data_IF_575942467643
#
_entry.id   IF_575942467643
#
_cell.length_a   1.000
_cell.length_b   1.000
_cell.length_c   1.000
_cell.angle_alpha   90.00
_cell.angle_beta   90.00
_cell.angle_gamma   90.00
#
_symmetry.space_group_name_H-M   'P 1'
#
loop_
_entity.id
_entity.type
_entity.pdbx_description
1 polymer ?
#
# COMPACT_ATOMS: atom_id res chain seq x y z
N UNK A 1 -26.47 -15.45 -45.79
CA UNK A 1 -27.76 -14.91 -46.85
C UNK A 1 -28.78 -14.13 -45.57
N UNK A 2 -29.17 -13.27 -46.24
CA UNK A 2 -30.40 -12.28 -45.93
C UNK A 2 -29.92 -11.64 -44.97
N UNK A 3 -29.05 -10.16 -44.48
CA UNK A 3 -29.94 -8.83 -45.27
C UNK A 3 -30.96 -8.33 -44.10
N UNK A 4 -30.68 -6.91 -44.11
CA UNK A 4 -31.60 -5.99 -42.87
C UNK A 4 -30.90 -4.70 -42.98
N UNK A 5 -31.28 -3.91 -43.95
CA UNK A 5 -30.47 -2.29 -44.39
C UNK A 5 -31.53 -1.61 -43.84
N UNK A 6 -31.48 -0.71 -43.22
CA UNK A 6 -32.75 0.84 -43.04
C UNK A 6 -31.48 2.07 -42.79
N UNK A 7 -31.52 2.52 -44.54
CA UNK A 7 -30.99 3.85 -43.85
C UNK A 7 -31.94 4.91 -43.59
N UNK A 8 -31.92 6.02 -42.96
CA UNK A 8 -32.24 7.48 -42.66
C UNK A 8 -31.04 8.38 -42.69
N UNK A 9 -31.40 9.41 -43.98
CA UNK A 9 -30.97 10.20 -44.03
C UNK A 9 -31.37 11.38 -43.76
N UNK A 10 -30.43 12.73 -43.07
CA UNK A 10 -30.85 14.10 -42.80
C UNK A 10 -29.73 14.81 -43.31
N UNK A 11 -30.51 15.23 -44.34
CA UNK A 11 -29.75 16.94 -45.87
C UNK A 11 -28.97 17.96 -44.81
N UNK A 12 -28.21 18.20 -45.65
CA UNK A 12 -27.77 19.55 -45.24
C UNK A 12 -28.04 20.33 -44.85
N UNK A 13 -27.43 21.95 -44.71
CA UNK A 13 -27.77 23.23 -44.73
C UNK A 13 -26.72 24.69 -43.97
N UNK A 14 -25.36 23.94 -44.57
CA UNK A 14 -24.91 26.00 -45.29
C UNK A 14 -25.29 27.18 -44.42
N UNK A 15 -24.18 27.79 -43.79
CA UNK A 15 -24.72 28.95 -43.39
C UNK A 15 -23.34 29.76 -43.11
N UNK A 16 -22.53 30.30 -44.27
CA UNK A 16 -22.02 31.39 -44.51
C UNK A 16 -20.92 32.11 -43.07
N UNK A 17 -19.70 32.07 -43.61
CA UNK A 17 -18.50 32.97 -43.01
C UNK A 17 -18.76 34.64 -42.75
N UNK A 18 -18.54 35.14 -41.46
CA UNK A 18 -18.53 36.62 -41.62
C UNK A 18 -16.52 36.66 -41.12
N UNK A 19 -16.03 37.05 -42.33
CA UNK A 19 -14.82 37.93 -42.70
C UNK A 19 -15.59 39.37 -41.52
N UNK A 20 -14.71 39.54 -40.73
CA UNK A 20 -14.54 41.22 -40.42
C UNK A 20 -13.29 41.60 -40.36
N UNK A 21 -13.00 42.65 -40.60
CA UNK A 21 -11.69 43.34 -40.88
C UNK A 21 -10.74 43.58 -40.19
N UNK A 22 -9.64 43.56 -39.75
CA UNK A 22 -8.64 43.92 -38.62
C UNK A 22 -8.60 45.66 -39.08
N UNK A 23 -8.61 46.59 -37.47
CA UNK A 23 -8.11 47.64 -37.74
C UNK A 23 -7.05 47.74 -36.32
N UNK A 24 -6.24 48.47 -36.97
CA UNK A 24 -4.95 48.99 -35.52
C UNK A 24 -5.24 49.63 -34.98
N UNK A 25 -4.90 49.32 -33.48
CA UNK A 25 -4.80 50.45 -32.70
C UNK A 25 -3.63 50.21 -31.59
N UNK A 26 -2.10 51.24 -32.19
CA UNK A 26 -1.27 51.04 -31.29
C UNK A 26 -1.34 52.37 -30.13
N UNK A 27 -0.89 52.06 -28.91
CA UNK A 27 -0.67 53.61 -27.91
C UNK A 27 -1.73 53.42 -26.55
N UNK A 28 -1.75 52.10 -25.82
CA UNK A 28 -1.27 52.72 -24.41
C UNK A 28 -0.61 52.11 -23.97
N UNK A 29 0.75 52.15 -23.59
CA UNK A 29 1.69 51.39 -22.89
C UNK A 29 2.01 52.65 -21.68
N UNK A 30 2.20 52.42 -20.62
CA UNK A 30 2.18 52.91 -18.91
C UNK A 30 1.18 53.22 -18.16
N UNK A 31 0.24 52.05 -17.81
CA UNK A 31 -0.03 52.19 -16.27
C UNK A 31 0.04 50.91 -15.76
N UNK A 32 -0.02 50.19 -16.19
CA UNK A 32 -0.50 48.48 -15.73
C UNK A 32 0.92 47.51 -14.97
N UNK A 33 2.08 48.23 -15.06
CA UNK A 33 3.09 48.15 -14.68
C UNK A 33 3.62 47.80 -12.85
N UNK A 34 3.06 48.51 -12.23
CA UNK A 34 3.18 48.97 -10.68
C UNK A 34 2.48 48.19 -10.30
N UNK A 35 1.20 47.53 -9.91
CA UNK A 35 0.32 46.68 -9.26
C UNK A 35 0.53 45.03 -9.65
N UNK A 36 1.33 44.50 -10.31
CA UNK A 36 1.49 43.34 -10.08
C UNK A 36 2.16 42.54 -9.01
N UNK A 37 3.36 43.99 -8.39
CA UNK A 37 4.81 43.64 -7.97
C UNK A 37 4.37 43.67 -6.29
N UNK A 38 2.85 43.87 -5.90
CA UNK A 38 2.31 43.75 -4.97
C UNK A 38 1.78 42.15 -4.06
N UNK A 39 1.94 41.75 -4.74
CA UNK A 39 1.17 39.91 -4.71
C UNK A 39 2.38 38.93 -4.32
N UNK A 40 3.62 39.33 -4.45
CA UNK A 40 4.80 38.22 -3.94
C UNK A 40 4.97 38.06 -2.35
N UNK A 41 3.92 37.82 -1.88
CA UNK A 41 3.78 37.07 -0.81
C UNK A 41 4.63 36.20 -0.40
N UNK A 42 5.88 35.97 -0.24
CA UNK A 42 7.08 35.29 0.61
C UNK A 42 6.14 33.98 0.61
N UNK A 43 6.18 32.84 -0.16
CA UNK A 43 5.80 31.41 0.66
C UNK A 43 5.94 31.57 1.86
N UNK A 44 5.69 31.08 2.94
CA UNK A 44 6.37 31.11 4.43
C UNK A 44 7.38 29.84 4.00
N UNK A 45 8.60 30.21 4.34
CA UNK A 45 9.64 29.00 3.98
C UNK A 45 9.37 27.82 4.56
N UNK A 46 9.36 26.88 3.72
CA UNK A 46 8.82 25.22 4.51
C UNK A 46 9.69 25.01 5.31
N UNK A 47 9.25 24.45 7.13
CA UNK A 47 10.10 24.18 7.69
C UNK A 47 10.76 23.21 7.34
N UNK A 48 12.34 22.92 7.85
CA UNK A 48 13.30 22.16 7.54
C UNK A 48 12.44 20.87 8.04
N UNK A 49 12.30 19.77 7.16
CA UNK A 49 11.70 18.71 7.48
C UNK A 49 13.32 17.50 8.47
N UNK A 50 12.46 17.40 9.56
CA UNK A 50 13.22 16.46 10.52
C UNK A 50 14.14 15.80 9.08
N UNK A 51 15.47 15.22 9.95
CA UNK A 51 16.14 14.37 9.45
C UNK A 51 15.66 13.21 8.54
N UNK A 52 15.06 12.46 10.18
CA UNK A 52 13.53 11.35 9.58
C UNK A 52 12.69 11.22 8.91
N UNK A 53 12.24 12.30 8.60
CA UNK A 53 11.62 12.47 7.49
C UNK A 53 12.05 13.01 5.61
N UNK A 54 13.44 13.30 5.93
CA UNK A 54 14.28 13.50 4.68
C UNK A 54 14.61 12.08 4.76
N UNK A 55 15.39 11.40 5.22
CA UNK A 55 15.34 9.96 5.06
C UNK A 55 14.37 8.63 4.48
N UNK A 56 13.18 9.07 5.24
CA UNK A 56 12.00 8.33 5.11
C UNK A 56 11.77 8.79 2.97
N UNK A 57 11.31 9.65 3.07
CA UNK A 57 10.78 10.38 1.75
C UNK A 57 11.80 10.09 0.37
N UNK A 58 13.41 10.18 0.87
CA UNK A 58 14.50 9.96 -0.21
C UNK A 58 14.78 8.60 -0.38
N UNK A 59 14.91 7.36 0.60
CA UNK A 59 14.89 6.00 1.03
C UNK A 59 13.86 4.92 0.30
N UNK A 60 12.18 5.77 0.80
CA UNK A 60 11.62 4.70 0.74
C UNK A 60 10.16 5.47 0.30
N UNK A 61 10.18 6.45 -0.48
CA UNK A 61 9.03 7.27 -1.01
C UNK A 61 8.24 7.52 -0.14
N UNK A 62 7.97 7.40 1.11
CA UNK A 62 7.29 7.84 1.75
C UNK A 62 6.77 9.12 2.61
N UNK A 63 6.20 9.85 1.46
CA UNK A 63 5.53 10.86 1.89
C UNK A 63 4.24 11.02 1.33
N UNK A 64 3.33 11.57 2.44
CA UNK A 64 4.24 12.65 3.45
C UNK A 64 4.64 11.69 4.89
N UNK A 65 6.14 11.92 5.41
CA UNK A 65 6.70 11.74 6.18
C UNK A 65 5.58 10.66 7.52
N UNK A 66 5.80 9.79 7.68
CA UNK A 66 4.98 8.62 8.36
C UNK A 66 5.12 9.57 10.22
N UNK A 67 4.05 8.84 10.98
CA UNK A 67 3.70 9.67 11.90
C UNK A 67 4.94 9.28 12.66
N UNK A 68 5.54 9.42 14.26
CA UNK A 68 6.47 9.30 15.16
C UNK A 68 5.94 8.68 16.63
N UNK A 69 5.48 7.61 17.21
CA UNK A 69 5.61 6.59 16.82
C UNK A 69 4.95 6.44 15.89
N UNK A 70 4.88 5.06 14.80
CA UNK A 70 4.46 4.58 13.56
C UNK A 70 2.83 4.13 14.84
N UNK A 71 1.83 4.50 14.47
CA UNK A 71 0.23 4.31 14.99
C UNK A 71 0.03 2.79 14.21
N UNK A 72 -0.25 1.82 15.44
CA UNK A 72 -0.72 0.36 14.37
C UNK A 72 -1.96 0.06 15.37
N UNK A 73 -2.25 -1.41 14.55
CA UNK A 73 -3.96 -1.44 15.25
C UNK A 73 -4.03 -2.28 16.60
N UNK A 74 -4.48 -1.88 17.53
CA UNK A 74 -4.86 -2.17 18.53
C UNK A 74 -5.57 -3.57 18.35
N UNK A 75 -4.61 -4.48 18.45
CA UNK A 75 -5.07 -5.98 18.48
C UNK A 75 -4.83 -7.04 19.82
N UNK A 76 -5.19 -7.71 20.18
CA UNK A 76 -4.86 -8.61 21.05
C UNK A 76 -3.84 -9.84 20.69
N UNK A 77 -2.89 -9.67 20.99
CA UNK A 77 -1.61 -10.71 20.80
C UNK A 77 -1.25 -12.00 21.60
N UNK A 78 -1.40 -13.43 21.27
CA UNK A 78 -1.85 -14.43 22.24
C UNK A 78 -0.50 -14.95 21.74
N UNK A 79 0.16 -15.57 22.84
CA UNK A 79 1.68 -16.20 22.99
C UNK A 79 1.29 -17.75 22.80
N UNK A 80 1.52 -18.62 22.09
CA UNK A 80 1.26 -20.06 22.00
C UNK A 80 2.46 -20.48 21.97
N UNK A 81 3.49 -20.10 21.51
CA UNK A 81 4.94 -21.02 21.61
C UNK A 81 5.74 -21.04 23.23
N UNK A 82 5.47 -22.35 23.44
CA UNK A 82 5.99 -22.55 25.07
C UNK A 82 7.30 -22.07 25.00
N UNK A 83 8.01 -21.72 24.09
CA UNK A 83 9.39 -21.72 24.13
C UNK A 83 9.79 -19.90 24.49
N UNK A 84 8.72 -18.68 23.79
CA UNK A 84 8.57 -17.90 24.24
C UNK A 84 8.34 -17.30 25.73
N UNK A 85 9.37 -16.30 26.16
CA UNK A 85 8.36 -15.27 26.45
C UNK A 85 7.22 -14.32 25.95
N UNK A 86 6.27 -13.73 27.26
CA UNK A 86 5.17 -12.95 26.55
C UNK A 86 6.24 -11.98 26.00
N UNK A 87 7.91 -11.33 26.12
CA UNK A 87 8.09 -10.24 25.97
C UNK A 87 8.28 -10.50 24.92
N UNK A 88 8.97 -11.62 24.48
CA UNK A 88 9.64 -11.96 22.91
C UNK A 88 8.40 -12.34 21.79
N UNK A 89 7.62 -12.54 21.88
CA UNK A 89 5.94 -12.87 21.36
C UNK A 89 5.22 -11.56 20.93
N UNK A 90 4.92 -10.41 22.30
CA UNK A 90 4.95 -9.29 22.11
C UNK A 90 5.80 -8.47 21.24
N UNK A 91 7.28 -8.71 20.99
CA UNK A 91 7.98 -7.54 20.01
C UNK A 91 7.58 -8.39 18.45
N UNK A 92 7.20 -9.97 18.67
CA UNK A 92 7.38 -10.25 17.31
C UNK A 92 6.15 -9.97 16.47
N UNK A 93 4.98 -9.60 17.13
CA UNK A 93 3.47 -9.22 16.69
C UNK A 93 3.86 -7.65 16.46
N UNK A 94 4.44 -7.14 17.34
CA UNK A 94 4.45 -5.78 16.83
C UNK A 94 5.51 -5.17 16.50
N UNK A 95 6.39 -5.95 15.67
CA UNK A 95 7.02 -5.61 14.63
C UNK A 95 6.33 -6.29 12.92
N UNK A 96 5.19 -6.91 13.14
CA UNK A 96 4.46 -7.18 12.03
C UNK A 96 3.64 -5.82 12.24
N UNK A 97 3.09 -5.72 13.14
CA UNK A 97 2.13 -4.80 13.40
C UNK A 97 2.44 -3.41 12.42
N UNK A 98 3.90 -3.04 12.84
CA UNK A 98 4.39 -1.72 12.29
C UNK A 98 4.64 -2.35 10.44
N UNK A 99 5.05 -3.24 10.44
CA UNK A 99 5.22 -4.09 8.73
C UNK A 99 3.93 -3.70 8.51
N UNK A 100 2.55 -4.15 8.70
CA UNK A 100 1.07 -3.90 8.08
C UNK A 100 0.89 -2.41 7.95
N UNK A 101 1.20 -1.74 8.81
CA UNK A 101 0.80 -0.42 8.94
C UNK A 101 1.72 0.56 8.18
N UNK A 102 2.96 0.08 7.52
CA UNK A 102 4.07 0.93 6.84
C UNK A 102 3.50 0.66 5.27
N UNK A 103 2.96 -1.03 4.92
CA UNK A 103 2.08 -1.64 3.81
C UNK A 103 1.00 -0.58 3.50
N UNK A 104 0.34 -0.19 4.33
CA UNK A 104 -0.70 0.36 4.03
C UNK A 104 -0.29 2.20 3.96
N UNK A 105 0.56 2.85 4.69
CA UNK A 105 1.38 3.90 3.72
C UNK A 105 2.07 4.03 3.37
N UNK A 106 2.35 2.34 2.30
CA UNK A 106 3.08 2.83 1.06
C UNK A 106 2.16 2.53 -0.14
N UNK A 107 1.18 1.86 0.06
CA UNK A 107 -0.14 1.92 -1.00
C UNK A 107 0.03 3.60 -1.02
N UNK A 108 -0.39 4.16 0.07
CA UNK A 108 -1.00 5.63 0.21
C UNK A 108 0.03 6.71 -0.48
N UNK A 109 0.82 6.32 -0.39
CA UNK A 109 2.40 7.43 -0.73
C UNK A 109 2.45 7.13 -2.23
N UNK A 110 2.08 5.92 -2.64
CA UNK A 110 2.03 5.22 -4.23
C UNK A 110 3.84 5.21 -4.80
N UNK A 111 4.35 4.74 -3.53
CA UNK A 111 5.88 4.20 -3.79
C UNK A 111 5.87 2.70 -4.34
N UNK A 112 6.27 2.65 -5.26
CA UNK A 112 6.82 1.56 -5.60
C UNK A 112 7.90 0.91 -5.12
N UNK A 113 8.98 1.87 -4.69
CA UNK A 113 10.13 2.08 -3.88
C UNK A 113 10.25 1.56 -2.64
N UNK A 114 9.13 1.43 -1.72
CA UNK A 114 9.13 0.62 -0.46
C UNK A 114 8.80 0.00 -0.46
N UNK A 115 8.41 -1.14 -1.28
CA UNK A 115 8.32 -2.94 -1.78
C UNK A 115 9.94 -3.01 -2.42
N UNK A 116 10.64 -2.12 -2.96
CA UNK A 116 12.29 -3.01 -3.73
C UNK A 116 12.81 -2.30 -2.28
N UNK A 117 12.97 -1.96 -0.84
CA UNK A 117 13.94 -2.13 -0.20
C UNK A 117 13.92 -3.03 1.02
N UNK A 118 13.47 -3.58 1.07
CA UNK A 118 13.46 -4.77 2.06
C UNK A 118 12.76 -4.53 3.50
N UNK A 119 12.03 -3.77 3.89
CA UNK A 119 11.25 -3.30 4.66
C UNK A 119 10.42 -4.43 5.17
N UNK A 120 9.53 -4.32 4.50
CA UNK A 120 8.45 -5.48 5.03
C UNK A 120 8.52 -7.00 4.11
N UNK A 121 9.49 -7.15 3.50
CA UNK A 121 9.55 -8.09 2.70
C UNK A 121 11.57 -8.57 2.98
N UNK A 122 11.97 -9.69 1.62
CA UNK A 122 13.03 -9.46 1.69
C UNK A 122 13.18 -9.90 -0.34
N UNK A 123 13.40 -8.81 -1.05
CA UNK A 123 12.77 -8.85 -2.33
C UNK A 123 13.53 -9.55 -3.14
N UNK A 124 15.09 -9.47 -2.86
CA UNK A 124 16.07 -10.73 -3.28
C UNK A 124 15.90 -12.14 -3.28
N UNK A 125 14.72 -12.50 -1.78
CA UNK A 125 14.21 -13.49 -1.49
C UNK A 125 13.12 -14.22 -1.93
N UNK A 126 12.50 -13.13 -1.84
CA UNK A 126 10.61 -13.39 -1.97
C UNK A 126 10.27 -12.58 -2.49
N UNK A 127 10.73 -12.29 -3.88
CA UNK A 127 10.22 -11.77 -5.16
C UNK A 127 9.00 -11.31 -5.22
N UNK A 128 7.98 -12.24 -4.83
CA UNK A 128 6.73 -12.67 -5.54
C UNK A 128 5.66 -11.85 -4.67
N UNK A 129 6.42 -11.69 -3.32
CA UNK A 129 5.34 -11.18 -2.25
C UNK A 129 4.58 -10.19 -2.53
N UNK A 130 5.07 -9.07 -3.20
CA UNK A 130 4.27 -8.08 -3.80
C UNK A 130 4.65 -7.71 -4.65
N UNK A 131 4.45 -8.65 -5.63
CA UNK A 131 4.31 -8.07 -7.44
C UNK A 131 3.05 -7.73 -7.77
N UNK A 132 1.91 -8.04 -7.34
CA UNK A 132 0.93 -7.10 -7.62
C UNK A 132 0.66 -5.88 -6.97
N UNK A 133 1.10 -5.62 -6.00
CA UNK A 133 1.03 -4.10 -5.61
C UNK A 133 1.86 -3.32 -6.49
N UNK A 134 3.22 -3.56 -6.47
CA UNK A 134 4.24 -3.21 -7.50
C UNK A 134 3.58 -2.98 -8.87
N UNK A 135 2.88 -3.91 -9.59
CA UNK A 135 2.40 -4.01 -10.82
C UNK A 135 1.07 -3.20 -10.91
N UNK A 136 0.13 -3.09 -9.82
CA UNK A 136 -0.61 -2.13 -9.64
C UNK A 136 -0.15 -0.68 -9.45
N UNK A 137 0.75 -0.30 -9.10
CA UNK A 137 1.62 1.46 -8.64
C UNK A 137 2.39 1.01 -9.97
N UNK A 138 3.02 0.01 -11.03
CA UNK A 138 3.31 1.01 -12.14
C UNK A 138 2.30 0.91 -13.03
N UNK A 139 1.06 -0.20 -13.19
CA UNK A 139 -0.17 0.34 -14.09
C UNK A 139 -0.78 1.45 -14.42
N UNK A 140 -0.91 1.90 -13.05
CA UNK A 140 -1.69 3.60 -12.05
C UNK A 140 -0.89 4.10 -12.46
N UNK A 141 0.75 4.53 -12.56
CA UNK A 141 1.32 5.39 -12.88
C UNK A 141 1.34 5.63 -14.77
N UNK A 142 1.38 4.31 -15.68
CA UNK A 142 1.44 4.32 -17.30
C UNK A 142 0.17 4.57 -17.55
N UNK A 143 -0.89 4.47 -17.00
CA UNK A 143 -2.26 5.33 -17.30
C UNK A 143 -2.26 6.66 -16.65
N UNK A 144 -1.33 7.33 -16.27
CA UNK A 144 -1.51 8.65 -15.38
C UNK A 144 -2.76 9.01 -14.50
N UNK A 145 -2.92 7.55 -13.46
CA UNK A 145 -3.27 7.66 -12.30
C UNK A 145 -2.63 7.31 -11.19
N UNK A 146 -3.52 6.58 -10.39
CA UNK A 146 -2.84 6.46 -9.22
C UNK A 146 -3.24 5.11 -8.30
N UNK A 147 -2.55 4.24 -7.43
CA UNK A 147 -3.89 3.27 -6.31
C UNK A 147 -4.13 4.28 -5.53
N UNK A 148 -5.29 3.85 -4.88
CA UNK A 148 -5.95 4.58 -3.73
C UNK A 148 -6.33 3.61 -3.39
N UNK A 149 -6.48 3.43 -2.11
CA UNK A 149 -6.80 2.58 -0.16
C UNK A 149 -8.13 3.22 -0.30
N UNK A 150 -8.96 2.62 -0.63
CA UNK A 150 -10.07 2.63 -0.51
C UNK A 150 -10.52 1.92 1.19
N UNK A 151 -10.38 0.92 1.29
CA UNK A 151 -10.16 0.17 2.31
C UNK A 151 -9.67 -0.43 3.51
N UNK A 152 -9.00 -1.14 4.43
CA UNK A 152 -8.18 -1.83 5.03
C UNK A 152 -9.20 -2.91 5.47
N UNK A 153 -8.25 -4.15 5.25
CA UNK A 153 -8.53 -5.11 6.52
C UNK A 153 -8.33 -4.61 7.78
N UNK A 154 -9.41 -5.25 8.54
CA UNK A 154 -9.47 -5.15 9.58
C UNK A 154 -8.66 -6.31 10.44
N UNK A 155 -8.01 -6.17 11.00
CA UNK A 155 -6.86 -7.03 12.38
C UNK A 155 -8.30 -7.52 13.18
N UNK A 156 -8.43 -8.93 13.70
CA UNK A 156 -8.80 -9.51 14.56
C UNK A 156 -7.76 -10.08 16.05
N UNK A 157 -7.04 -10.34 15.19
CA UNK A 157 -6.06 -10.79 16.77
C UNK A 157 -4.63 -11.42 15.90
N UNK A 158 -3.66 -11.98 16.39
CA UNK A 158 -2.51 -12.12 16.43
C UNK A 158 -2.47 -13.24 17.59
N UNK A 159 -1.42 -14.28 16.78
CA UNK A 159 -0.94 -15.58 18.10
C UNK A 159 0.65 -15.44 17.38
N UNK A 160 1.74 -15.48 18.39
CA UNK A 160 2.62 -16.27 17.66
C UNK A 160 2.67 -17.86 18.24
N UNK A 161 3.30 -18.33 17.06
CA UNK A 161 3.43 -19.85 17.23
C UNK A 161 4.30 -20.17 16.88
N UNK A 162 5.08 -21.76 17.62
CA UNK A 162 6.10 -22.13 16.67
C UNK A 162 6.03 -21.82 15.16
N UNK A 163 7.02 -21.73 13.86
CA UNK A 163 6.98 -22.40 12.21
C UNK A 163 6.96 -23.70 12.14
N UNK A 164 6.48 -24.34 11.80
CA UNK A 164 6.70 -25.92 11.31
C UNK A 164 8.24 -25.80 10.55
N UNK A 165 8.80 -26.85 11.36
CA UNK A 165 10.74 -26.63 10.62
C UNK A 165 10.75 -26.70 9.06
N UNK A 166 9.61 -27.72 8.37
CA UNK A 166 9.27 -28.00 7.13
C UNK A 166 9.23 -26.46 6.17
N UNK A 167 8.16 -25.98 6.80
CA UNK A 167 7.92 -24.88 6.39
C UNK A 167 9.10 -23.89 5.83
N UNK A 168 9.62 -24.01 7.42
CA UNK A 168 10.74 -23.16 7.65
C UNK A 168 11.95 -23.23 7.02
N UNK A 169 12.01 -24.96 6.61
CA UNK A 169 13.62 -24.85 5.67
C UNK A 169 13.46 -24.44 4.18
N UNK A 170 11.94 -25.04 3.94
CA UNK A 170 11.53 -24.91 2.35
C UNK A 170 11.56 -23.85 1.80
N UNK A 171 11.58 -22.89 2.51
CA UNK A 171 11.90 -21.21 2.10
C UNK A 171 13.44 -21.37 1.77
N UNK A 172 14.40 -21.60 2.16
CA UNK A 172 15.73 -21.95 1.53
C UNK A 172 16.39 -20.69 1.59
N UNK A 173 16.55 -19.51 2.62
CA UNK A 173 16.51 -18.40 2.48
C UNK A 173 17.86 -18.11 3.38
N UNK A 174 18.54 -17.16 2.98
CA UNK A 174 19.34 -16.18 4.06
C UNK A 174 18.86 -14.96 4.06
N UNK A 175 18.58 -13.95 5.41
CA UNK A 175 19.07 -14.71 6.56
C UNK A 175 17.66 -15.69 6.60
N UNK A 176 18.19 -16.69 7.56
CA UNK A 176 17.01 -17.82 7.93
C UNK A 176 16.05 -17.14 8.73
N UNK A 177 14.56 -18.06 8.33
CA UNK A 177 13.37 -17.16 9.17
C UNK A 177 13.48 -17.37 10.57
N UNK A 178 12.89 -16.94 11.22
CA UNK A 178 12.87 -17.01 12.78
C UNK A 178 11.87 -18.23 12.85
N UNK A 179 12.31 -18.95 13.87
CA UNK A 179 11.94 -20.64 14.46
C UNK A 179 10.18 -20.23 14.54
N UNK A 180 9.68 -19.05 14.69
CA UNK A 180 8.53 -18.09 15.26
C UNK A 180 7.75 -17.32 14.13
N UNK A 181 6.43 -17.87 13.68
CA UNK A 181 5.69 -17.30 12.95
C UNK A 181 4.61 -16.30 13.65
N UNK A 182 3.90 -15.62 12.70
CA UNK A 182 2.36 -15.10 13.02
C UNK A 182 1.52 -15.68 12.62
N UNK A 183 0.63 -16.16 13.53
CA UNK A 183 -0.98 -16.35 12.96
C UNK A 183 -1.87 -15.29 12.89
N UNK A 184 -2.28 -14.80 11.83
CA UNK A 184 -3.38 -13.33 11.80
C UNK A 184 -4.66 -14.10 11.50
N UNK A 185 -5.68 -13.38 11.57
CA UNK A 185 -6.92 -13.16 11.49
C UNK A 185 -7.41 -11.59 10.85
N UNK A 186 -7.77 -11.72 10.00
CA UNK A 186 -8.35 -10.71 9.22
C UNK A 186 -9.77 -10.64 8.56
N UNK A 187 -10.62 -9.37 8.67
CA UNK A 187 -11.47 -9.31 7.63
C UNK A 187 -11.78 -8.58 6.77
N UNK A 188 -12.43 -8.44 5.73
CA UNK A 188 -12.60 -7.30 4.42
C UNK A 188 -13.80 -6.41 6.03
N UNK A 189 -14.13 -5.17 4.79
CA UNK A 189 -13.09 -5.14 3.10
C UNK A 189 -12.06 -4.70 3.59
N UNK A 190 -10.84 -4.99 2.20
CA UNK A 190 -9.61 -4.28 2.18
C UNK A 190 -10.13 -3.96 0.47
N UNK A 191 -9.97 -2.71 -0.04
CA UNK A 191 -10.11 -2.14 -1.21
C UNK A 191 -9.46 -1.41 -1.73
N UNK A 192 -8.43 -2.06 -2.77
CA UNK A 192 -7.51 -1.15 -3.84
C UNK A 192 -8.51 -0.77 -5.30
N UNK A 193 -7.92 0.37 -5.79
CA UNK A 193 -8.30 0.79 -7.08
C UNK A 193 -7.23 1.64 -7.52
N UNK A 194 -7.24 1.63 -8.78
CA UNK A 194 -6.68 2.50 -10.19
C UNK A 194 -7.26 3.52 -10.00
N UNK A 195 -7.19 5.02 -9.96
CA UNK A 195 -7.76 6.22 -10.57
C UNK A 195 -7.23 6.80 -11.12
N UNK A 196 -7.81 7.18 -11.94
CA UNK A 196 -7.26 7.36 -13.46
C UNK A 196 -8.42 9.17 -13.37
N UNK A 197 -8.00 10.69 -13.60
CA UNK A 197 -8.44 11.63 -13.58
C UNK A 197 -9.79 11.32 -14.79
N UNK A 198 -10.73 11.87 -14.52
CA UNK A 198 -12.20 11.70 -15.94
C UNK A 198 -12.49 10.06 -16.17
N UNK A 199 -11.91 9.09 -15.37
CA UNK A 199 -12.11 7.51 -15.50
C UNK A 199 -12.86 6.94 -14.33
N UNK A 200 -14.05 5.62 -14.38
CA UNK A 200 -14.10 5.51 -13.47
C UNK A 200 -13.14 4.65 -12.84
N UNK A 201 -12.92 4.87 -11.64
CA UNK A 201 -11.97 3.57 -10.58
C UNK A 201 -12.14 2.62 -11.21
N UNK A 202 -11.05 1.53 -11.36
CA UNK A 202 -11.05 0.23 -11.60
C UNK A 202 -10.29 -0.34 -10.73
N UNK A 203 -10.88 -1.40 -10.25
CA UNK A 203 -10.61 -2.35 -8.76
C UNK A 203 -9.31 -3.46 -9.28
N UNK A 204 -8.85 -3.16 -7.93
CA UNK A 204 -7.07 -4.24 -8.23
C UNK A 204 -6.56 -5.24 -7.37
N UNK A 205 -7.44 -4.78 -6.07
CA UNK A 205 -7.29 -5.54 -4.59
C UNK A 205 -8.68 -6.05 -3.92
N UNK A 206 -9.26 -6.52 -3.98
CA UNK A 206 -10.16 -6.45 -3.01
C UNK A 206 -10.59 -7.96 -2.29
N UNK A 207 -10.81 -7.38 -0.77
CA UNK A 207 -11.05 -8.50 0.25
C UNK A 207 -12.63 -8.35 0.55
N UNK A 208 -13.98 -8.56 -0.05
CA UNK A 208 -15.22 -8.22 0.31
C UNK A 208 -15.50 -8.27 1.50
N UNK A 209 -16.52 -7.49 1.99
CA UNK A 209 -17.53 -7.68 3.14
C UNK A 209 -17.86 -8.42 4.10
N UNK A 210 -17.69 -9.01 4.89
CA UNK A 210 -17.60 -10.54 5.54
C UNK A 210 -16.72 -11.56 5.03
N UNK A 211 -15.93 -10.95 4.07
CA UNK A 211 -14.73 -12.48 3.77
C UNK A 211 -14.11 -12.05 4.80
N UNK A 212 -13.30 -13.58 5.05
CA UNK A 212 -12.01 -13.50 6.33
C UNK A 212 -10.69 -14.29 5.93
N UNK A 213 -9.79 -14.12 5.54
CA UNK A 213 -8.59 -15.01 5.61
C UNK A 213 -8.00 -15.22 7.20
N UNK A 214 -7.28 -16.39 7.34
CA UNK A 214 -6.44 -16.94 8.61
C UNK A 214 -5.03 -17.50 7.76
N UNK A 215 -3.62 -16.51 8.04
CA UNK A 215 -2.69 -16.99 7.18
C UNK A 215 -1.70 -17.10 8.40
N UNK A 216 -0.62 -18.30 8.31
CA UNK A 216 0.52 -18.27 8.69
C UNK A 216 1.78 -17.61 8.12
N UNK A 217 2.37 -16.60 8.90
CA UNK A 217 3.40 -16.04 8.15
C UNK A 217 4.96 -16.18 8.60
N UNK A 218 5.67 -16.53 7.56
CA UNK A 218 6.76 -16.86 8.37
C UNK A 218 7.71 -15.54 7.86
N UNK A 219 9.14 -14.99 8.55
CA UNK A 219 9.64 -14.02 8.10
C UNK A 219 10.95 -13.81 9.08
N UNK A 220 11.32 -12.81 9.10
CA UNK A 220 12.37 -12.06 9.89
C UNK A 220 11.85 -11.01 10.35
N UNK A 221 12.77 -10.48 11.95
CA UNK A 221 12.96 -9.23 11.96
C UNK A 221 13.92 -8.33 11.58
N UNK A 222 13.84 -7.23 10.88
CA UNK A 222 14.40 -6.37 10.06
C UNK A 222 14.64 -4.67 10.99
N UNK A 223 15.44 -4.27 10.69
CA UNK A 223 15.69 -2.90 11.31
C UNK A 223 15.96 -1.85 10.41
N UNK A 224 15.41 -1.35 9.85
CA UNK A 224 16.19 0.11 8.86
C UNK A 224 16.46 1.33 8.85
N UNK A 225 16.91 2.23 8.18
CA UNK A 225 17.46 3.88 9.01
C UNK A 225 16.16 4.33 8.79
N UNK A 226 15.84 4.94 10.17
CA UNK A 226 15.05 5.52 10.01
C UNK A 226 13.03 5.26 10.26
N UNK A 227 13.17 3.79 10.38
CA UNK A 227 12.10 3.00 10.55
C UNK A 227 11.96 1.83 11.87
N UNK A 228 11.57 1.99 12.37
CA UNK A 228 11.12 1.00 13.63
C UNK A 228 11.08 -0.29 13.15
N UNK A 229 12.05 -1.54 13.94
CA UNK A 229 11.96 -2.69 13.78
C UNK A 229 10.37 -3.35 13.13
N UNK A 230 10.67 -3.78 11.67
CA UNK A 230 9.81 -4.18 11.41
C UNK A 230 9.89 -5.93 11.19
N UNK A 231 8.76 -6.47 10.65
CA UNK A 231 9.02 -7.86 10.32
C UNK A 231 8.88 -8.38 9.17
N UNK A 232 10.18 -8.62 8.15
CA UNK A 232 9.82 -9.12 7.13
C UNK A 232 9.29 -10.12 6.56
N UNK A 233 8.37 -10.71 6.00
CA UNK A 233 7.82 -11.54 5.15
C UNK A 233 7.88 -12.52 4.27
N UNK A 234 8.43 -13.64 4.62
CA UNK A 234 9.27 -15.07 3.29
C UNK A 234 8.36 -15.95 2.96
N UNK A 235 7.30 -16.02 3.82
CA UNK A 235 6.30 -16.97 3.54
C UNK A 235 5.22 -16.76 3.95
N UNK A 236 3.95 -17.28 3.61
CA UNK A 236 2.44 -17.13 3.42
C UNK A 236 1.53 -18.26 3.09
N UNK A 237 1.36 -18.53 4.46
CA UNK A 237 0.53 -19.98 3.90
C UNK A 237 -0.99 -20.04 4.43
N UNK A 238 -1.98 -20.67 4.00
CA UNK A 238 -3.47 -20.68 4.41
C UNK A 238 -3.72 -21.62 5.38
N UNK A 239 -3.96 -21.01 6.88
CA UNK A 239 -4.15 -21.81 7.74
C UNK A 239 -5.41 -23.49 7.46
N UNK A 240 -6.42 -23.15 6.28
CA UNK A 240 -7.02 -24.06 6.28
C UNK A 240 -6.14 -25.05 5.58
N UNK A 241 -5.02 -25.22 5.02
CA UNK A 241 -3.71 -26.05 3.98
C UNK A 241 -3.01 -27.00 5.49
N UNK A 242 -3.63 -28.86 5.05
CA UNK A 242 -3.17 -29.79 6.22
C UNK A 242 -1.66 -29.32 6.83
N UNK A 243 -1.00 -29.23 5.52
CA UNK A 243 0.55 -28.95 6.93
C UNK A 243 1.01 -27.80 7.77
N UNK A 244 -0.31 -26.53 7.56
CA UNK A 244 -0.03 -25.58 8.49
C UNK A 244 -1.01 -25.67 9.42
N UNK A 245 -2.28 -26.34 9.12
CA UNK A 245 -4.03 -26.21 10.06
C UNK A 245 -2.93 -26.82 11.47
N UNK A 246 -2.19 -27.67 12.14
CA UNK A 246 -1.81 -27.76 13.55
C UNK A 246 -1.39 -26.37 13.78
N UNK A 247 -0.19 -25.77 13.65
CA UNK A 247 0.46 -24.49 13.78
C UNK A 247 -0.53 -23.92 13.71
N UNK A 248 -1.59 -23.28 12.87
CA UNK A 248 -2.83 -22.81 13.60
C UNK A 248 -4.08 -22.16 14.56
N UNK A 249 -4.06 -23.71 14.83
CA UNK A 249 -5.41 -24.41 15.69
C UNK A 249 -4.74 -24.45 16.72
N UNK A 250 -3.62 -24.18 17.33
CA UNK A 250 -3.55 -23.99 18.53
C UNK A 250 -4.76 -23.23 19.53
N UNK A 251 -5.03 -23.89 20.76
CA UNK A 251 -6.13 -23.82 20.81
C UNK A 251 -7.25 -22.76 21.68
N UNK A 252 -8.16 -22.52 20.98
CA UNK A 252 -9.25 -21.84 21.97
C UNK A 252 -9.17 -22.17 22.99
N UNK A 253 -8.77 -21.32 23.88
CA UNK A 253 -8.99 -21.48 24.98
C UNK A 253 -10.44 -21.67 25.23
N UNK A 254 -11.34 -22.47 25.41
CA UNK A 254 -12.32 -22.50 25.71
C UNK A 254 -13.17 -21.85 27.13
N UNK A 255 -13.71 -21.02 27.37
CA UNK A 255 -14.49 -20.93 28.42
C UNK A 255 -14.21 -21.31 29.57
N UNK A 256 -13.21 -20.30 30.66
CA UNK A 256 -13.44 -20.13 32.29
C UNK A 256 -13.65 -19.48 32.52
#
# INVERSE_FOLDING_TARGET
MVAGVSDGARAARSGRAARWVTVTGRCVAVAACVALAAGCHARPAAKPQSPRCQTLGQRYGLTPCPADPLPVEAVSVQNLDPKLSDAQANRIAQAYLRSRALYYLAIQANSERFFQAGVIDLPDVSPLMFDAETGHLKQARDQHGMVVLLAKSALKSIKVVPLPADLRESLDVTPLPLEDAVVVEATGPERQVIRVPGRPDEPVSTLDDGDSYRLLVGGVLVTKEGLPETYAELGQWECLDPDTHNACQLPSTGNG
#
